data_IF_178162008855
#
_entry.id   IF_178162008855
#
_cell.length_a   1.000
_cell.length_b   1.000
_cell.length_c   1.000
_cell.angle_alpha   90.00
_cell.angle_beta   90.00
_cell.angle_gamma   90.00
#
_symmetry.space_group_name_H-M   'P 1'
#
loop_
_entity.id
_entity.type
_entity.pdbx_description
1 polymer ?
#
# COMPACT_ATOMS: atom_id res chain seq x y z
N UNK A 1 -12.57 6.54 -35.47
CA UNK A 1 -14.25 6.27 -34.89
C UNK A 1 -13.89 6.48 -33.29
N UNK A 2 -12.76 5.55 -32.20
CA UNK A 2 -12.57 5.81 -31.16
C UNK A 2 -12.80 7.74 -30.54
N UNK A 3 -12.01 8.34 -31.19
CA UNK A 3 -11.22 9.63 -30.90
C UNK A 3 -11.73 10.38 -31.37
N UNK A 4 -13.08 10.12 -31.85
CA UNK A 4 -13.90 11.75 -33.07
C UNK A 4 -12.86 11.89 -34.24
N UNK A 5 -13.20 13.03 -34.66
CA UNK A 5 -12.49 13.72 -36.10
C UNK A 5 -11.50 14.74 -35.71
N UNK A 6 -11.57 15.22 -34.48
CA UNK A 6 -10.37 16.21 -34.38
C UNK A 6 -9.96 15.93 -32.98
N UNK A 7 -8.65 16.15 -32.78
CA UNK A 7 -7.79 16.21 -31.67
C UNK A 7 -7.43 17.61 -31.47
N UNK A 8 -6.74 17.84 -30.21
CA UNK A 8 -5.60 19.25 -30.23
C UNK A 8 -4.40 19.11 -30.06
N UNK A 9 -3.57 19.87 -30.98
CA UNK A 9 -1.99 19.40 -30.22
C UNK A 9 -1.87 20.77 -29.93
N UNK A 10 -0.59 21.26 -29.82
CA UNK A 10 -0.06 22.11 -29.44
C UNK A 10 0.56 23.01 -30.66
N UNK A 11 0.68 24.24 -31.30
CA UNK A 11 1.29 24.84 -32.43
C UNK A 11 3.06 24.91 -32.10
N UNK A 12 3.43 25.37 -33.45
CA UNK A 12 4.73 25.61 -32.75
C UNK A 12 5.54 26.52 -32.28
N UNK A 13 4.49 27.22 -31.47
CA UNK A 13 4.88 28.63 -30.28
C UNK A 13 5.07 27.55 -29.09
N UNK A 14 3.90 27.00 -29.09
CA UNK A 14 3.81 26.10 -27.86
C UNK A 14 2.73 26.96 -27.03
N UNK A 15 1.75 27.89 -27.26
CA UNK A 15 0.85 29.13 -26.67
C UNK A 15 -0.25 28.64 -26.77
N UNK A 16 -0.42 28.02 -28.09
CA UNK A 16 -1.85 27.96 -28.31
C UNK A 16 -2.04 26.64 -29.19
N UNK A 17 -3.12 26.02 -28.91
CA UNK A 17 -3.79 24.41 -29.48
C UNK A 17 -4.16 24.46 -30.92
N UNK A 18 -3.87 24.18 -31.64
CA UNK A 18 -4.36 24.01 -33.01
C UNK A 18 -5.49 22.77 -33.15
N UNK A 19 -6.12 22.74 -34.20
CA UNK A 19 -7.24 20.94 -34.30
C UNK A 19 -6.29 20.56 -35.28
N UNK A 20 -6.63 19.06 -34.69
CA UNK A 20 -5.86 18.40 -36.05
C UNK A 20 -6.90 17.17 -36.50
N UNK A 21 -6.92 16.29 -37.50
CA UNK A 21 -7.65 15.47 -37.56
C UNK A 21 -6.77 14.14 -36.88
N UNK A 22 -7.71 13.46 -36.51
CA UNK A 22 -7.41 12.04 -35.94
C UNK A 22 -6.87 10.93 -36.84
N UNK A 23 -7.16 10.73 -38.47
CA UNK A 23 -6.47 10.04 -38.91
C UNK A 23 -4.97 10.15 -39.32
N UNK A 24 -3.92 11.39 -38.40
CA UNK A 24 -2.29 11.12 -38.33
C UNK A 24 -2.47 10.26 -37.10
N UNK A 25 -3.44 9.61 -36.59
CA UNK A 25 -2.72 8.60 -35.72
C UNK A 25 -3.11 7.17 -36.06
N UNK A 26 -3.81 7.37 -37.35
CA UNK A 26 -4.27 5.67 -38.39
C UNK A 26 -2.31 5.27 -38.69
N UNK A 27 -2.42 4.14 -38.15
CA UNK A 27 -1.28 3.18 -38.43
C UNK A 27 -0.30 3.38 -36.96
N UNK A 28 -0.49 4.24 -35.89
CA UNK A 28 -0.12 3.97 -34.69
C UNK A 28 -0.23 3.27 -33.92
N UNK A 29 0.36 2.83 -32.72
CA UNK A 29 0.15 2.91 -31.21
C UNK A 29 -0.18 3.41 -30.27
N UNK A 30 -1.41 3.87 -29.90
CA UNK A 30 -2.04 4.45 -28.81
C UNK A 30 -2.02 4.83 -27.82
N UNK A 31 -1.66 5.79 -26.97
CA UNK A 31 -2.11 5.37 -25.60
C UNK A 31 -2.63 6.52 -24.82
N UNK A 32 -4.14 6.25 -24.86
CA UNK A 32 -4.62 6.97 -23.68
C UNK A 32 -4.94 7.43 -22.96
N UNK A 33 -4.59 8.60 -22.47
CA UNK A 33 -3.53 9.25 -20.98
C UNK A 33 -5.08 9.95 -20.08
N UNK A 34 -5.58 9.30 -19.72
CA UNK A 34 -6.53 9.73 -18.41
C UNK A 34 -5.65 10.13 -17.31
N UNK A 35 -6.05 11.88 -16.99
CA UNK A 35 -5.42 12.52 -15.72
C UNK A 35 -6.35 13.82 -16.02
N UNK A 36 -5.92 14.35 -14.40
CA UNK A 36 -6.47 15.55 -14.26
C UNK A 36 -5.41 16.73 -13.07
N UNK A 37 -5.66 17.64 -12.94
CA UNK A 37 -4.62 18.78 -13.13
C UNK A 37 -4.80 18.74 -11.55
N UNK A 38 -5.88 18.49 -10.73
CA UNK A 38 -6.64 18.21 -9.06
C UNK A 38 -5.96 16.93 -8.63
N UNK A 39 -5.52 16.27 -9.25
CA UNK A 39 -5.09 14.80 -8.68
C UNK A 39 -3.94 14.53 -8.66
N UNK A 40 -2.96 14.98 -7.05
CA UNK A 40 -1.74 14.56 -6.84
C UNK A 40 -0.75 13.14 -7.38
N UNK A 41 -1.29 12.26 -7.47
CA UNK A 41 -0.68 11.25 -8.23
C UNK A 41 -0.45 11.78 -10.06
N UNK A 42 -1.42 11.97 -10.13
CA UNK A 42 -1.24 12.81 -11.83
C UNK A 42 -0.02 14.11 -11.78
N UNK A 43 -0.35 14.86 -11.34
CA UNK A 43 1.23 16.07 -10.84
C UNK A 43 2.17 15.31 -10.86
N UNK A 44 2.57 14.07 -10.38
CA UNK A 44 3.80 13.61 -10.24
C UNK A 44 4.41 12.88 -11.78
N UNK A 45 3.31 12.13 -11.70
CA UNK A 45 3.25 11.16 -13.10
C UNK A 45 3.48 12.15 -14.44
N UNK A 46 2.92 12.93 -14.70
CA UNK A 46 2.72 13.49 -16.04
C UNK A 46 3.94 14.13 -16.25
N UNK A 47 5.30 14.88 -15.57
CA UNK A 47 5.95 15.43 -15.87
C UNK A 47 7.36 14.34 -16.38
N UNK A 48 6.86 12.83 -15.59
CA UNK A 48 8.07 12.35 -15.60
C UNK A 48 8.23 11.44 -17.20
N UNK A 49 6.39 11.14 -17.59
CA UNK A 49 5.85 10.77 -18.78
C UNK A 49 6.35 11.18 -20.24
N UNK A 50 6.31 13.10 -19.72
CA UNK A 50 6.32 13.98 -20.91
C UNK A 50 7.80 13.62 -20.94
N UNK A 51 8.92 13.87 -19.58
CA UNK A 51 10.24 13.66 -20.14
C UNK A 51 11.12 12.68 -21.30
N UNK A 52 10.34 11.51 -20.36
CA UNK A 52 10.40 10.02 -20.98
C UNK A 52 9.99 10.04 -22.93
N UNK A 53 8.83 10.46 -22.86
CA UNK A 53 8.37 10.92 -24.25
C UNK A 53 9.06 12.01 -25.07
N UNK A 54 9.30 12.83 -24.92
CA UNK A 54 10.20 13.62 -25.78
C UNK A 54 11.72 12.96 -25.68
N UNK A 55 11.97 12.25 -25.03
CA UNK A 55 13.45 11.08 -25.24
C UNK A 55 13.25 10.44 -26.26
N UNK A 56 12.07 10.19 -26.20
CA UNK A 56 11.37 8.70 -27.24
C UNK A 56 11.58 9.36 -28.39
N UNK A 57 10.32 10.34 -28.91
CA UNK A 57 9.93 11.26 -29.82
C UNK A 57 10.47 11.02 -30.93
N UNK A 58 12.13 11.28 -31.27
CA UNK A 58 12.60 10.72 -32.39
C UNK A 58 12.23 9.85 -33.25
N UNK A 59 12.19 8.67 -31.82
CA UNK A 59 13.04 7.40 -32.50
C UNK A 59 11.08 6.27 -32.69
N UNK A 60 10.41 7.32 -32.08
CA UNK A 60 8.97 6.66 -32.20
C UNK A 60 7.91 7.54 -32.52
N UNK A 61 7.88 8.72 -33.34
CA UNK A 61 7.11 9.64 -34.03
C UNK A 61 5.88 9.22 -34.63
N UNK A 62 6.48 8.28 -35.66
CA UNK A 62 5.86 7.18 -37.06
C UNK A 62 5.18 6.18 -36.01
N UNK A 63 5.20 5.93 -34.88
CA UNK A 63 4.51 4.16 -34.91
C UNK A 63 3.71 4.67 -33.14
N UNK A 64 4.38 5.72 -32.74
CA UNK A 64 3.54 5.85 -31.23
C UNK A 64 3.34 6.88 -31.02
N UNK A 65 2.01 7.30 -30.10
CA UNK A 65 1.45 9.11 -29.52
C UNK A 65 0.95 8.54 -28.30
N UNK A 66 0.73 9.55 -28.01
CA UNK A 66 -0.15 9.62 -26.36
C UNK A 66 -1.55 10.82 -26.30
N UNK A 67 -2.64 10.48 -26.04
CA UNK A 67 -3.72 11.62 -26.78
C UNK A 67 -4.06 11.40 -24.99
N UNK A 68 -3.75 12.78 -24.10
CA UNK A 68 -4.73 13.22 -23.12
C UNK A 68 -5.79 13.39 -22.87
N UNK A 69 -6.64 12.79 -21.96
CA UNK A 69 -8.09 12.43 -21.50
C UNK A 69 -8.53 13.53 -20.50
N UNK A 70 -9.01 14.36 -20.32
CA UNK A 70 -8.88 15.08 -19.13
C UNK A 70 -10.25 14.87 -18.56
N UNK A 71 -10.42 14.28 -16.60
CA UNK A 71 -11.34 14.46 -15.78
C UNK A 71 -10.92 15.55 -15.30
N UNK A 72 -10.61 16.53 -15.78
CA UNK A 72 -10.64 18.33 -14.79
C UNK A 72 -12.10 18.65 -15.09
N UNK A 73 -12.58 19.31 -13.75
CA UNK A 73 -13.92 19.49 -13.75
C UNK A 73 -14.34 21.56 -14.49
N UNK A 74 -13.25 21.71 -14.93
CA UNK A 74 -13.91 22.44 -16.13
C UNK A 74 -12.48 23.18 -17.49
N UNK A 75 -12.66 23.99 -17.95
CA UNK A 75 -12.43 24.08 -19.11
C UNK A 75 -10.59 25.20 -18.90
N UNK A 76 -10.59 26.04 -17.70
CA UNK A 76 -9.60 26.04 -17.44
C UNK A 76 -8.08 25.45 -16.94
N UNK A 77 -8.30 24.72 -15.89
CA UNK A 77 -8.01 23.52 -15.44
C UNK A 77 -7.17 22.86 -16.70
N UNK A 78 -7.98 22.28 -17.43
CA UNK A 78 -7.52 21.44 -18.11
C UNK A 78 -6.34 22.41 -19.33
N UNK A 79 -6.92 23.87 -19.50
CA UNK A 79 -6.03 24.37 -20.33
C UNK A 79 -4.81 24.52 -19.86
N UNK A 80 -4.85 25.02 -18.56
CA UNK A 80 -2.96 24.93 -18.25
C UNK A 80 -2.93 23.50 -17.77
N UNK A 81 -3.59 22.58 -17.15
CA UNK A 81 -2.87 20.92 -17.77
C UNK A 81 -1.83 20.94 -18.51
N UNK A 82 -2.74 21.23 -19.93
CA UNK A 82 -2.67 20.60 -21.01
C UNK A 82 -1.07 21.14 -21.52
N UNK A 83 -1.44 22.57 -20.60
CA UNK A 83 0.17 23.00 -21.32
C UNK A 83 1.88 22.62 -20.99
N UNK A 84 1.26 21.57 -19.83
CA UNK A 84 2.73 20.63 -19.62
C UNK A 84 2.85 19.50 -20.34
N UNK A 85 1.94 19.23 -21.12
CA UNK A 85 2.00 17.58 -22.05
C UNK A 85 2.32 18.36 -23.43
N UNK A 86 3.64 17.34 -24.05
CA UNK A 86 3.75 17.41 -25.24
C UNK A 86 3.40 16.66 -26.10
N UNK A 87 2.02 15.68 -25.85
CA UNK A 87 1.50 15.44 -26.64
C UNK A 87 -0.33 15.63 -26.97
N UNK A 88 -0.73 15.05 -27.86
CA UNK A 88 -2.58 15.41 -28.19
C UNK A 88 -2.86 15.44 -27.13
N UNK A 89 -4.24 16.08 -27.26
CA UNK A 89 -5.78 15.80 -26.50
C UNK A 89 -6.87 16.00 -26.73
N UNK A 90 -7.67 15.43 -26.67
CA UNK A 90 -9.29 15.22 -26.66
C UNK A 90 -9.43 16.30 -26.55
N UNK A 91 -10.75 17.38 -27.15
CA UNK A 91 -10.94 18.63 -26.83
C UNK A 91 -11.69 18.49 -25.11
N UNK A 92 -11.73 19.15 -24.09
CA UNK A 92 -12.48 19.26 -23.18
C UNK A 92 -14.01 19.16 -23.42
N UNK A 93 -14.57 20.01 -24.57
CA UNK A 93 -15.59 19.94 -24.49
C UNK A 93 -16.67 18.60 -25.22
N UNK A 94 -15.36 17.71 -25.55
CA UNK A 94 -16.28 16.32 -26.02
C UNK A 94 -16.19 15.71 -24.61
N UNK A 95 -17.00 15.76 -23.69
CA UNK A 95 -17.54 15.10 -22.47
C UNK A 95 -18.04 13.93 -22.34
N UNK A 96 -18.63 13.51 -23.81
CA UNK A 96 -19.84 12.30 -23.77
C UNK A 96 -18.51 11.59 -23.79
N UNK A 97 -17.20 11.87 -25.16
CA UNK A 97 -16.38 10.96 -25.57
C UNK A 97 -15.40 10.55 -24.07
N UNK A 98 -14.91 11.47 -23.49
CA UNK A 98 -14.44 10.94 -22.26
C UNK A 98 -15.07 9.94 -21.45
N UNK A 99 -16.81 10.02 -21.17
CA UNK A 99 -17.77 9.17 -20.17
C UNK A 99 -17.74 7.66 -21.16
N UNK A 100 -17.56 7.58 -22.83
CA UNK A 100 -17.31 6.46 -23.38
C UNK A 100 -16.39 5.81 -23.20
N UNK A 101 -15.29 6.36 -23.22
CA UNK A 101 -13.82 5.39 -23.28
C UNK A 101 -13.64 5.38 -21.65
N UNK A 102 -13.88 5.99 -20.75
CA UNK A 102 -14.01 5.64 -19.45
C UNK A 102 -14.54 4.30 -19.27
N UNK A 103 -15.82 4.31 -19.19
CA UNK A 103 -16.72 3.22 -19.34
C UNK A 103 -15.90 1.80 -20.02
N UNK A 104 -15.60 2.53 -21.59
CA UNK A 104 -15.24 1.51 -22.39
C UNK A 104 -14.07 0.37 -22.06
N UNK A 105 -12.97 1.44 -21.28
CA UNK A 105 -11.67 0.71 -20.54
C UNK A 105 -11.29 0.76 -19.24
N UNK A 106 -12.75 1.41 -18.79
CA UNK A 106 -12.71 1.15 -17.13
C UNK A 106 -11.82 2.06 -16.38
N UNK A 107 -11.58 2.92 -17.20
CA UNK A 107 -10.43 4.25 -16.24
C UNK A 107 -11.14 5.03 -15.71
N UNK A 108 -11.98 4.29 -14.46
CA UNK A 108 -12.59 5.71 -13.58
C UNK A 108 -11.50 6.02 -12.34
N UNK A 109 -10.56 5.24 -12.15
CA UNK A 109 -9.27 6.10 -11.50
C UNK A 109 -8.27 6.38 -12.04
N UNK A 110 -7.54 7.67 -11.96
CA UNK A 110 -6.64 8.57 -12.44
C UNK A 110 -5.24 8.56 -11.57
N UNK A 111 -3.80 8.84 -12.21
CA UNK A 111 -4.02 8.63 -13.21
C UNK A 111 -4.16 6.94 -14.18
N UNK A 112 -4.29 6.92 -15.08
CA UNK A 112 -4.72 5.29 -16.14
C UNK A 112 -3.92 6.07 -17.24
N UNK A 113 -3.46 4.76 -18.02
CA UNK A 113 -2.53 4.90 -19.44
C UNK A 113 -3.19 3.42 -19.53
N UNK A 114 -3.98 3.56 -20.92
CA UNK A 114 -4.69 2.53 -21.86
C UNK A 114 -3.67 2.49 -22.89
N UNK A 115 -2.63 1.55 -23.50
CA UNK A 115 -2.56 1.55 -24.55
C UNK A 115 -3.20 0.73 -25.84
N UNK A 116 -3.17 1.23 -27.03
CA UNK A 116 -3.96 0.75 -27.91
C UNK A 116 -2.80 0.31 -29.30
N UNK A 117 -3.51 -1.00 -29.60
CA UNK A 117 -2.52 -1.47 -30.97
C UNK A 117 -3.51 -0.45 -32.14
N UNK A 118 -2.62 -0.22 -33.18
CA UNK A 118 -2.87 0.11 -34.31
C UNK A 118 -4.81 0.28 -35.14
N UNK A 119 -4.86 -0.91 -34.50
CA UNK A 119 -6.03 -1.62 -35.11
C UNK A 119 -7.14 -1.47 -33.62
N UNK A 120 -6.68 -0.95 -32.24
CA UNK A 120 -7.71 -0.03 -31.25
C UNK A 120 -7.90 -1.14 -30.38
N UNK A 121 -6.92 -2.47 -30.87
CA UNK A 121 -7.01 -3.51 -29.88
C UNK A 121 -5.97 -3.41 -28.22
N UNK A 122 -6.83 -3.57 -26.84
CA UNK A 122 -5.86 -2.74 -26.15
C UNK A 122 -4.53 -3.93 -25.38
N UNK A 123 -3.40 -3.04 -25.51
CA UNK A 123 -2.36 -3.77 -25.58
C UNK A 123 -1.80 -4.00 -23.82
N UNK A 124 -2.33 -2.91 -23.29
CA UNK A 124 -2.16 -3.08 -21.75
C UNK A 124 -2.65 -1.85 -21.56
N UNK A 125 -3.27 -1.91 -20.27
CA UNK A 125 -4.21 -1.09 -19.14
C UNK A 125 -2.91 -1.00 -18.13
N UNK A 126 -1.84 -1.24 -17.80
CA UNK A 126 -0.86 -1.03 -16.96
C UNK A 126 0.18 -0.09 -17.53
N UNK A 127 -0.32 0.61 -18.25
CA UNK A 127 1.04 1.63 -18.68
C UNK A 127 1.53 2.79 -17.38
N UNK A 128 0.57 2.81 -16.79
CA UNK A 128 1.45 3.79 -16.09
C UNK A 128 2.71 3.07 -14.84
N UNK A 129 2.16 1.77 -14.73
CA UNK A 129 3.13 0.89 -13.67
C UNK A 129 4.02 0.45 -15.21
N UNK A 130 4.17 0.27 -16.01
CA UNK A 130 4.86 0.29 -16.82
C UNK A 130 6.04 0.88 -17.23
N UNK A 131 5.77 2.04 -17.20
CA UNK A 131 6.44 3.71 -16.97
C UNK A 131 6.97 3.95 -15.84
N UNK A 132 6.88 3.41 -14.37
CA UNK A 132 7.23 3.40 -13.53
C UNK A 132 8.39 2.80 -13.49
N UNK A 133 8.50 1.03 -13.73
CA UNK A 133 9.15 0.05 -13.42
C UNK A 133 10.54 0.33 -14.64
N UNK A 134 9.50 0.83 -15.90
CA UNK A 134 10.74 0.24 -16.97
C UNK A 134 11.29 1.89 -17.39
N UNK A 135 10.48 3.00 -17.36
CA UNK A 135 10.87 4.12 -18.29
C UNK A 135 10.99 4.24 -19.22
N UNK A 136 11.72 4.35 -20.19
CA UNK A 136 11.65 4.50 -21.51
C UNK A 136 11.65 3.53 -22.37
N UNK A 137 11.77 2.01 -21.97
CA UNK A 137 11.32 0.64 -22.53
C UNK A 137 10.03 0.47 -22.70
N UNK A 138 9.42 0.77 -21.58
CA UNK A 138 7.81 0.44 -22.03
C UNK A 138 7.12 0.70 -23.32
N UNK A 139 7.61 2.33 -23.83
CA UNK A 139 7.30 3.08 -24.72
C UNK A 139 7.78 2.47 -26.45
N UNK A 140 9.08 2.14 -25.62
CA UNK A 140 9.36 0.96 -27.02
C UNK A 140 8.90 -0.34 -27.37
N UNK A 141 8.53 -1.08 -26.50
CA UNK A 141 7.68 -2.27 -26.66
C UNK A 141 6.20 -1.96 -26.97
N UNK A 142 5.81 -1.13 -26.70
CA UNK A 142 4.04 -0.78 -27.03
C UNK A 142 4.32 -1.24 -28.69
N UNK A 143 4.65 -0.19 -28.98
CA UNK A 143 4.70 -0.37 -30.69
C UNK A 143 4.94 -1.76 -31.42
N UNK A 144 5.71 -2.85 -30.82
CA UNK A 144 6.03 -4.03 -31.05
C UNK A 144 4.39 -4.98 -31.35
N UNK A 145 3.41 -4.48 -30.86
CA UNK A 145 2.30 -5.01 -30.43
C UNK A 145 2.41 -5.39 -28.95
N UNK A 146 2.87 -5.70 -27.72
CA UNK A 146 3.71 -5.90 -26.50
C UNK A 146 3.34 -5.01 -25.28
N UNK A 147 2.44 -5.97 -24.16
CA UNK A 147 2.57 -5.32 -23.55
C UNK A 147 4.29 -5.84 -22.48
N UNK A 148 4.90 -4.77 -21.91
CA UNK A 148 5.64 -4.94 -21.23
C UNK A 148 6.05 -5.95 -19.75
N UNK A 149 4.79 -5.90 -19.17
CA UNK A 149 4.58 -6.76 -18.56
C UNK A 149 3.87 -8.34 -18.82
N UNK A 150 4.32 -9.36 -18.22
CA UNK A 150 4.06 -10.89 -18.43
C UNK A 150 3.57 -11.33 -17.17
N UNK A 151 3.37 -12.31 -17.14
CA UNK A 151 3.17 -13.49 -16.36
C UNK A 151 3.08 -14.94 -16.61
N UNK A 152 2.74 -15.52 -15.57
CA UNK A 152 3.14 -17.40 -16.01
C UNK A 152 1.82 -17.85 -15.06
N UNK A 153 0.84 -19.14 -14.89
CA UNK A 153 0.30 -19.79 -14.02
C UNK A 153 1.20 -19.65 -12.87
N UNK A 154 0.91 -19.79 -11.71
CA UNK A 154 1.49 -20.20 -10.34
C UNK A 154 1.69 -21.75 -10.12
N UNK A 155 2.69 -22.36 -9.68
CA UNK A 155 2.90 -23.68 -9.20
C UNK A 155 2.00 -24.10 -7.91
N UNK A 156 1.42 -25.24 -7.71
CA UNK A 156 0.99 -25.69 -6.09
C UNK A 156 2.63 -24.72 -5.25
N UNK A 157 2.15 -24.51 -4.12
CA UNK A 157 2.35 -24.11 -3.44
C UNK A 157 3.43 -22.28 -3.66
N UNK A 158 3.29 -22.00 -5.02
CA UNK A 158 3.81 -20.49 -5.29
C UNK A 158 2.91 -19.49 -4.84
N UNK A 159 3.24 -18.37 -4.11
CA UNK A 159 2.49 -17.16 -3.76
C UNK A 159 2.53 -16.04 -4.88
N UNK A 160 1.20 -15.49 -5.41
CA UNK A 160 1.05 -14.35 -6.35
C UNK A 160 1.40 -12.90 -5.91
N UNK A 161 2.42 -12.38 -5.98
CA UNK A 161 2.49 -11.02 -5.60
C UNK A 161 1.65 -10.22 -6.57
N UNK A 162 0.22 -9.60 -6.23
CA UNK A 162 -0.55 -8.96 -6.97
C UNK A 162 0.09 -7.98 -7.89
N UNK A 163 0.42 -7.38 -6.97
CA UNK A 163 0.92 -5.41 -7.25
C UNK A 163 2.52 -5.34 -7.16
N UNK A 164 3.38 -6.45 -7.49
CA UNK A 164 4.51 -6.63 -7.46
C UNK A 164 5.20 -6.81 -8.92
N UNK A 165 5.89 -6.19 -9.48
CA UNK A 165 6.36 -6.38 -10.57
C UNK A 165 8.36 -6.99 -10.42
N UNK A 166 8.69 -8.23 -11.49
CA UNK A 166 9.90 -8.34 -11.09
C UNK A 166 10.94 -6.96 -11.93
N UNK A 167 11.71 -6.39 -11.60
CA UNK A 167 12.24 -5.00 -12.18
C UNK A 167 13.64 -5.40 -13.40
N UNK A 168 13.67 -6.61 -13.72
CA UNK A 168 14.61 -7.11 -14.33
C UNK A 168 13.75 -7.80 -15.55
N UNK A 169 12.69 -8.78 -15.34
CA UNK A 169 12.27 -9.63 -16.47
C UNK A 169 11.18 -9.59 -16.54
N UNK A 170 10.37 -8.27 -15.83
CA UNK A 170 8.99 -7.64 -15.41
C UNK A 170 7.87 -8.50 -15.35
N UNK A 171 8.09 -9.58 -14.76
CA UNK A 171 6.78 -10.55 -14.78
C UNK A 171 5.91 -9.59 -13.59
N UNK A 172 4.69 -9.80 -13.54
CA UNK A 172 4.10 -9.20 -13.18
C UNK A 172 2.32 -9.37 -13.49
N UNK A 173 1.78 -10.26 -12.53
CA UNK A 173 2.43 -10.74 -10.92
C UNK A 173 3.81 -11.45 -11.09
N UNK A 174 4.39 -10.59 -9.34
CA UNK A 174 5.48 -11.75 -9.52
C UNK A 174 4.98 -12.93 -9.00
N UNK A 175 5.71 -14.38 -9.33
CA UNK A 175 4.91 -15.49 -8.81
C UNK A 175 6.59 -16.23 -8.09
N UNK A 176 5.89 -16.69 -6.88
CA UNK A 176 7.10 -17.34 -6.12
C UNK A 176 7.77 -16.39 -5.16
N UNK A 177 9.07 -16.33 -5.23
CA UNK A 177 9.88 -16.14 -3.89
C UNK A 177 10.17 -14.58 -4.69
N UNK A 178 9.99 -13.55 -3.59
CA UNK A 178 10.25 -12.74 -4.12
C UNK A 178 11.45 -11.64 -3.55
N UNK A 179 12.65 -11.46 -3.90
CA UNK A 179 13.70 -10.72 -3.04
C UNK A 179 13.36 -8.85 -3.53
N UNK A 180 13.57 -8.51 -2.52
CA UNK A 180 13.86 -6.53 -2.53
C UNK A 180 14.90 -5.90 -1.78
N UNK A 181 15.41 -5.06 -2.35
CA UNK A 181 15.67 -3.90 -1.09
C UNK A 181 15.01 -3.23 0.27
N UNK A 182 15.02 -3.66 1.13
CA UNK A 182 14.69 -2.63 2.37
C UNK A 182 15.41 -1.14 2.44
N UNK A 183 16.33 -0.79 1.96
CA UNK A 183 16.45 0.70 1.63
C UNK A 183 15.14 1.42 1.00
N UNK A 184 15.04 2.70 1.76
CA UNK A 184 13.73 3.48 1.29
C UNK A 184 14.14 4.29 0.63
N UNK A 185 14.91 4.80 -0.37
CA UNK A 185 14.80 5.12 -1.87
C UNK A 185 14.86 3.86 -2.89
N UNK A 186 14.95 2.45 -2.52
CA UNK A 186 15.12 1.68 -3.66
C UNK A 186 13.73 0.87 -3.83
N UNK A 187 13.50 0.37 -4.84
CA UNK A 187 11.61 -0.15 -5.30
C UNK A 187 12.52 -1.24 -6.11
N UNK A 188 13.43 -2.19 -5.93
CA UNK A 188 14.02 -3.39 -6.90
C UNK A 188 13.22 -4.49 -5.88
N UNK A 189 12.56 -5.17 -6.91
CA UNK A 189 11.82 -6.62 -6.23
C UNK A 189 12.40 -7.47 -7.43
N UNK A 190 12.80 -8.61 -7.44
CA UNK A 190 13.49 -9.68 -8.47
C UNK A 190 12.58 -10.72 -7.97
N UNK A 191 11.80 -11.47 -8.75
CA UNK A 191 12.13 -13.50 -9.30
C UNK A 191 13.63 -13.92 -8.80
N UNK A 192 12.88 -15.41 -8.44
CA UNK A 192 14.16 -16.16 -7.68
C UNK A 192 15.16 -16.11 -9.51
N UNK A 193 14.60 -16.49 -10.67
CA UNK A 193 15.22 -16.76 -11.77
C UNK A 193 16.18 -15.37 -12.17
N UNK A 194 15.86 -14.21 -11.81
CA UNK A 194 16.64 -12.74 -11.98
C UNK A 194 17.52 -12.76 -10.40
N UNK A 195 17.22 -12.96 -9.71
CA UNK A 195 17.97 -13.09 -8.36
C UNK A 195 19.88 -12.83 -8.42
N UNK A 196 19.88 -14.05 -8.89
CA UNK A 196 21.48 -14.24 -9.34
C UNK A 196 21.58 -13.13 -10.72
N UNK A 197 21.38 -12.41 -11.12
CA UNK A 197 21.31 -11.65 -12.23
C UNK A 197 21.68 -10.13 -11.81
N UNK A 198 21.45 -10.15 -10.61
CA UNK A 198 21.02 -8.82 -10.09
C UNK A 198 22.56 -7.64 -9.93
N UNK A 199 22.94 -6.65 -9.66
CA UNK A 199 24.14 -6.13 -9.73
C UNK A 199 23.49 -4.91 -8.73
N UNK A 200 22.65 -4.79 -7.48
CA UNK A 200 21.94 -3.73 -7.14
C UNK A 200 23.23 -3.47 -5.93
N UNK A 201 23.32 -2.50 -5.54
CA UNK A 201 24.25 -1.94 -4.38
C UNK A 201 24.16 -2.60 -2.84
N UNK A 202 23.23 -2.43 -2.91
CA UNK A 202 22.47 -2.88 -1.27
C UNK A 202 22.03 -4.44 -1.31
N UNK A 203 21.89 -5.19 -0.29
CA UNK A 203 21.91 -6.72 -0.09
C UNK A 203 20.08 -6.67 -0.13
N UNK A 204 19.93 -7.58 -0.82
CA UNK A 204 18.43 -8.09 -1.07
C UNK A 204 18.05 -9.19 -0.34
N UNK A 205 16.74 -9.10 0.40
CA UNK A 205 16.76 -9.70 1.69
C UNK A 205 14.89 -10.53 0.71
N UNK A 206 14.60 -11.94 1.07
CA UNK A 206 13.54 -12.42 1.05
C UNK A 206 12.04 -12.09 1.19
N UNK A 207 11.39 -11.45 0.67
CA UNK A 207 9.98 -11.04 1.26
C UNK A 207 9.45 -11.97 2.01
N UNK A 208 8.56 -12.50 3.04
CA UNK A 208 7.66 -13.50 3.68
C UNK A 208 6.14 -13.38 2.68
N UNK A 209 6.16 -14.75 2.53
CA UNK A 209 4.94 -14.67 1.97
C UNK A 209 3.69 -14.45 3.16
N UNK A 210 2.58 -13.63 2.55
CA UNK A 210 1.48 -13.10 3.91
C UNK A 210 0.65 -14.50 3.70
N UNK A 211 0.06 -14.68 5.06
CA UNK A 211 -1.10 -15.40 5.66
C UNK A 211 -0.20 -17.16 5.65
N UNK A 212 1.48 -17.17 5.44
CA UNK A 212 2.35 -18.40 5.60
C UNK A 212 2.60 -18.23 7.42
N UNK A 213 2.48 -19.37 7.77
CA UNK A 213 2.97 -18.79 9.24
C UNK A 213 4.54 -19.48 9.37
N UNK A 214 5.06 -18.70 9.97
CA UNK A 214 7.03 -18.61 9.72
C UNK A 214 7.35 -19.19 11.67
N UNK A 215 8.44 -19.92 11.62
CA UNK A 215 9.14 -19.63 12.84
C UNK A 215 9.69 -18.23 13.17
N UNK A 216 9.71 -17.54 14.71
CA UNK A 216 10.38 -16.34 14.57
C UNK A 216 11.65 -16.06 14.05
N UNK A 217 12.63 -17.29 13.83
CA UNK A 217 13.88 -17.03 13.42
C UNK A 217 13.55 -17.31 11.63
N UNK A 218 12.34 -17.23 11.09
CA UNK A 218 11.97 -17.51 9.67
C UNK A 218 11.75 -16.41 9.11
N UNK A 219 10.55 -15.48 10.40
CA UNK A 219 10.19 -14.37 10.76
C UNK A 219 11.24 -13.33 10.38
N UNK A 220 12.04 -12.91 11.81
CA UNK A 220 13.04 -12.39 11.82
C UNK A 220 14.30 -12.14 10.74
N UNK A 221 14.31 -13.64 9.90
CA UNK A 221 15.70 -13.49 9.31
C UNK A 221 16.00 -12.26 8.22
N UNK A 222 14.98 -11.52 7.94
CA UNK A 222 15.39 -10.10 7.49
C UNK A 222 16.33 -8.90 8.13
N UNK A 223 15.86 -9.57 9.81
CA UNK A 223 16.30 -8.27 11.13
C UNK A 223 17.80 -8.78 11.69
N UNK A 224 19.22 -8.28 11.24
CA UNK A 224 20.35 -8.65 11.42
C UNK A 224 20.55 -8.36 12.89
N UNK A 225 19.66 -7.33 13.66
CA UNK A 225 20.13 -7.30 15.06
C UNK A 225 18.93 -6.63 15.37
N UNK A 226 18.92 -5.90 16.69
CA UNK A 226 18.27 -5.62 17.24
C UNK A 226 18.66 -4.24 18.00
N UNK A 227 18.00 -3.21 18.14
CA UNK A 227 18.61 -1.71 18.83
C UNK A 227 18.16 -1.93 20.30
N UNK A 228 19.18 -1.13 20.78
CA UNK A 228 18.42 -0.70 22.35
C UNK A 228 17.71 0.76 22.25
N UNK A 229 16.56 0.97 23.11
CA UNK A 229 15.86 1.69 22.90
C UNK A 229 16.40 2.91 23.02
N UNK A 230 17.41 3.07 23.89
CA UNK A 230 18.52 4.59 24.89
C UNK A 230 19.63 4.88 23.90
N UNK A 231 19.70 3.65 23.02
CA UNK A 231 21.95 3.65 22.71
C UNK A 231 21.70 2.95 21.34
N UNK A 232 23.15 3.38 20.83
CA UNK A 232 22.88 2.40 19.54
C UNK A 232 23.53 0.98 19.72
N UNK A 233 23.60 0.52 20.77
CA UNK A 233 24.37 -0.63 21.32
C UNK A 233 23.12 -2.12 20.56
N UNK A 234 23.81 -2.63 19.51
CA UNK A 234 23.38 -3.83 18.99
C UNK A 234 22.91 -5.00 19.94
N UNK A 235 21.69 -5.88 19.45
CA UNK A 235 21.18 -7.20 20.22
C UNK A 235 20.95 -8.23 19.39
N UNK A 236 21.54 -9.07 19.12
CA UNK A 236 21.16 -10.43 18.50
C UNK A 236 19.64 -10.56 18.51
N UNK A 237 19.04 -10.69 17.67
CA UNK A 237 17.65 -10.71 17.38
C UNK A 237 17.42 -12.07 18.28
N UNK A 238 17.81 -13.10 18.21
CA UNK A 238 17.17 -14.55 18.61
C UNK A 238 17.04 -14.40 20.09
N UNK A 239 17.62 -13.16 21.39
CA UNK A 239 17.13 -13.04 22.43
C UNK A 239 15.92 -12.49 22.49
N UNK A 240 14.96 -12.40 21.63
CA UNK A 240 13.31 -12.16 21.70
C UNK A 240 12.80 -13.26 21.93
N UNK A 241 13.78 -14.61 21.68
CA UNK A 241 12.67 -15.96 22.17
C UNK A 241 13.80 -17.01 22.76
N UNK A 242 14.64 -16.38 23.66
CA UNK A 242 15.27 -17.20 23.85
C UNK A 242 15.11 -16.13 25.60
N UNK A 243 15.71 -17.24 26.31
CA UNK A 243 15.59 -17.65 28.30
C UNK A 243 14.04 -17.51 28.24
N UNK A 244 13.45 -18.62 28.43
CA UNK A 244 12.05 -18.89 28.94
C UNK A 244 11.26 -17.76 28.30
N UNK A 245 11.12 -16.97 27.18
CA UNK A 245 10.49 -16.48 26.69
C UNK A 245 8.98 -17.08 25.96
N UNK A 246 7.95 -17.20 26.23
CA UNK A 246 6.77 -17.56 26.43
C UNK A 246 5.89 -16.83 24.85
N UNK A 247 5.94 -15.84 24.68
CA UNK A 247 5.49 -15.20 23.63
C UNK A 247 6.11 -13.65 23.06
N UNK A 248 5.70 -13.06 21.84
CA UNK A 248 6.24 -11.56 22.02
C UNK A 248 5.06 -10.74 21.12
N UNK A 249 5.03 -9.49 21.58
CA UNK A 249 4.29 -8.44 20.72
C UNK A 249 5.57 -8.10 19.57
N UNK A 250 5.28 -7.98 18.59
CA UNK A 250 5.06 -7.02 17.61
C UNK A 250 4.68 -5.44 17.29
N UNK A 251 5.15 -4.80 17.36
CA UNK A 251 4.30 -3.52 18.22
C UNK A 251 4.41 -2.27 16.83
N UNK A 252 3.52 -2.15 15.75
CA UNK A 252 3.64 -1.28 14.94
C UNK A 252 3.46 0.06 15.28
N UNK A 253 4.21 0.92 15.01
CA UNK A 253 3.86 2.49 15.62
C UNK A 253 4.57 3.55 14.72
N UNK A 254 4.47 4.61 14.96
CA UNK A 254 4.94 5.86 14.49
C UNK A 254 5.39 7.05 15.20
N UNK A 255 6.07 7.97 15.22
CA UNK A 255 6.06 9.06 15.61
C UNK A 255 5.27 10.43 15.34
N UNK A 256 5.00 10.45 14.19
CA UNK A 256 3.93 11.48 13.50
C UNK A 256 2.27 10.55 13.98
N UNK A 257 2.11 9.95 14.39
CA UNK A 257 0.31 8.92 14.70
C UNK A 257 0.28 9.42 16.21
N UNK A 258 -0.66 10.17 16.15
CA UNK A 258 -1.53 10.55 17.03
C UNK A 258 -1.97 9.75 18.01
N UNK A 259 -2.38 8.84 18.08
CA UNK A 259 -3.34 7.71 18.68
C UNK A 259 -1.97 6.77 18.50
N UNK A 260 -0.58 6.76 18.19
CA UNK A 260 0.37 6.26 18.59
C UNK A 260 1.13 6.63 20.22
N UNK A 261 0.96 7.80 20.15
CA UNK A 261 1.76 9.01 20.97
C UNK A 261 0.58 8.46 22.19
N UNK A 262 -0.22 8.72 22.27
CA UNK A 262 -1.32 8.32 23.23
C UNK A 262 -0.64 7.00 23.91
N UNK A 263 -1.32 5.98 23.42
CA UNK A 263 -0.96 4.44 23.51
C UNK A 263 -0.05 4.00 23.95
N UNK A 264 1.06 4.37 23.11
CA UNK A 264 2.73 4.19 23.65
C UNK A 264 2.91 4.11 25.52
N UNK A 265 2.73 5.21 25.84
CA UNK A 265 2.84 5.28 27.33
C UNK A 265 2.33 4.58 28.09
N UNK A 266 1.02 4.38 27.71
CA UNK A 266 -0.06 3.37 28.95
C UNK A 266 0.46 1.77 28.27
N UNK A 267 1.01 1.51 27.46
CA UNK A 267 1.67 -0.14 26.93
C UNK A 267 3.09 -0.04 27.40
N UNK A 268 3.92 0.70 27.80
CA UNK A 268 4.97 0.92 28.06
C UNK A 268 5.44 0.72 29.94
N UNK A 269 3.90 1.21 30.45
CA UNK A 269 4.16 1.32 32.00
C UNK A 269 3.34 -0.44 32.38
N UNK A 270 2.11 -0.83 31.67
CA UNK A 270 1.96 -1.98 32.10
C UNK A 270 3.31 -3.10 31.58
N UNK A 271 3.81 -2.80 30.72
CA UNK A 271 5.03 -3.93 30.15
C UNK A 271 6.04 -3.47 31.30
N UNK A 272 6.40 -2.18 31.54
CA UNK A 272 7.58 -3.01 32.78
C UNK A 272 6.92 -3.18 34.03
N UNK A 273 5.47 -2.84 34.71
CA UNK A 273 4.87 -3.54 35.50
C UNK A 273 4.96 -5.32 35.36
N UNK A 274 4.34 -5.84 34.18
CA UNK A 274 4.37 -7.35 33.88
C UNK A 274 6.09 -7.75 33.73
N UNK A 275 6.68 -7.19 33.58
CA UNK A 275 8.34 -8.08 33.42
C UNK A 275 8.65 -7.93 34.74
N UNK A 276 7.93 -7.41 36.04
CA UNK A 276 8.04 -8.49 37.21
C UNK A 276 7.44 -9.39 37.87
N UNK A 277 6.00 -9.50 37.22
CA UNK A 277 5.63 -10.80 37.56
C UNK A 277 5.18 -12.12 36.20
N UNK A 278 5.23 -11.40 34.90
CA UNK A 278 5.60 -12.64 33.97
C UNK A 278 6.56 -12.23 32.92
N UNK A 279 7.87 -12.67 33.36
CA UNK A 279 8.89 -12.20 32.54
C UNK A 279 8.80 -12.65 31.10
N UNK A 280 7.76 -13.68 30.66
CA UNK A 280 7.82 -14.70 29.40
C UNK A 280 7.50 -13.78 28.09
N UNK A 281 6.86 -12.51 28.49
CA UNK A 281 6.32 -11.88 27.42
C UNK A 281 7.65 -10.36 26.66
N UNK A 282 7.66 -10.88 25.94
CA UNK A 282 8.68 -9.68 25.38
C UNK A 282 8.05 -9.10 24.04
N UNK A 283 8.05 -7.35 23.66
CA UNK A 283 7.77 -6.48 22.74
C UNK A 283 8.76 -5.92 22.09
N UNK A 284 8.71 -6.30 20.81
CA UNK A 284 9.42 -5.51 19.82
C UNK A 284 9.36 -4.41 18.86
N UNK A 285 9.72 -3.07 18.44
CA UNK A 285 8.96 -2.19 18.16
C UNK A 285 9.33 -2.22 16.63
N UNK A 286 8.53 -2.52 15.85
CA UNK A 286 9.08 -1.94 14.23
C UNK A 286 7.98 -0.53 13.73
N UNK A 287 9.31 0.67 13.95
CA UNK A 287 8.69 1.46 13.00
C UNK A 287 7.98 1.54 11.76
N UNK A 288 7.06 2.63 11.82
CA UNK A 288 6.25 2.72 10.83
C UNK A 288 6.91 4.86 10.20
N UNK A 289 8.08 4.45 10.67
CA UNK A 289 8.57 6.68 10.76
C UNK A 289 8.91 6.38 9.24
N UNK A 290 9.23 7.67 8.70
CA UNK A 290 9.65 7.68 7.10
C UNK A 290 10.99 8.47 7.11
N UNK A 291 11.46 8.64 8.11
CA UNK A 291 12.80 9.18 8.62
C UNK A 291 13.78 8.66 10.02
N UNK A 292 15.31 8.47 10.22
CA UNK A 292 15.87 8.22 11.01
C UNK A 292 15.39 8.98 11.88
N UNK A 293 15.51 10.42 11.95
CA UNK A 293 15.25 10.95 13.70
C UNK A 293 14.38 10.56 13.95
N UNK A 294 13.17 11.18 13.07
CA UNK A 294 11.66 10.49 13.85
C UNK A 294 11.83 9.23 14.42
N UNK A 295 12.30 8.15 13.98
CA UNK A 295 12.70 6.83 14.21
C UNK A 295 13.43 6.90 15.76
N UNK A 296 14.23 7.47 15.63
CA UNK A 296 15.48 7.65 17.06
C UNK A 296 14.79 8.23 18.14
N UNK A 297 14.01 9.14 17.76
CA UNK A 297 13.03 9.91 19.07
C UNK A 297 12.48 8.98 19.65
N UNK A 298 11.50 8.37 19.00
CA UNK A 298 10.07 7.53 19.54
C UNK A 298 11.15 6.76 19.92
N UNK A 299 11.80 5.56 19.74
CA UNK A 299 12.60 4.54 20.41
C UNK A 299 13.18 4.51 21.48
N UNK A 300 13.51 5.98 22.04
CA UNK A 300 14.09 6.30 22.88
C UNK A 300 12.83 6.68 24.25
N UNK A 301 11.69 6.77 23.67
CA UNK A 301 10.08 6.97 24.46
C UNK A 301 10.31 5.37 25.27
N UNK A 302 10.40 4.70 24.75
CA UNK A 302 10.24 2.78 24.82
C UNK A 302 11.03 2.05 25.62
N UNK A 303 10.64 1.22 26.44
CA UNK A 303 11.02 -0.09 27.18
C UNK A 303 11.78 -1.01 26.52
N UNK A 304 11.17 -1.13 25.49
CA UNK A 304 11.65 -2.57 24.67
C UNK A 304 12.75 -2.38 23.39
N UNK A 305 12.92 -3.79 22.85
CA UNK A 305 14.22 -3.63 21.66
C UNK A 305 13.18 -3.36 20.34
N UNK A 306 13.81 -2.55 19.80
CA UNK A 306 13.69 -2.33 18.13
C UNK A 306 14.37 -2.68 17.01
N UNK A 307 13.38 -3.03 16.03
CA UNK A 307 13.68 -3.51 15.06
C UNK A 307 14.69 -2.10 14.10
N UNK A 308 15.72 -2.26 13.59
CA UNK A 308 16.30 -1.00 12.56
C UNK A 308 15.49 -0.69 11.81
N UNK A 309 15.31 0.54 11.46
CA UNK A 309 14.41 1.53 10.49
C UNK A 309 14.04 0.37 9.05
N UNK A 310 15.68 -0.14 8.66
CA UNK A 310 15.86 -0.43 7.05
C UNK A 310 15.35 -1.64 7.45
N UNK A 311 15.27 -2.85 8.04
CA UNK A 311 15.02 -3.96 8.76
C UNK A 311 13.49 -4.29 8.38
N UNK A 312 12.66 -3.00 8.51
CA UNK A 312 11.20 -3.26 9.18
C UNK A 312 10.32 -3.47 8.37
N UNK A 313 10.68 -2.90 7.11
CA UNK A 313 9.96 -3.25 5.94
C UNK A 313 9.55 -4.54 5.62
N UNK A 314 10.21 -6.35 5.82
CA UNK A 314 9.84 -7.25 5.20
C UNK A 314 8.27 -7.40 6.24
N UNK A 315 8.94 -7.32 7.85
CA UNK A 315 8.04 -7.45 8.92
C UNK A 315 6.69 -6.51 8.21
N UNK A 316 6.30 -5.53 7.74
CA UNK A 316 5.54 -3.93 7.58
C UNK A 316 5.12 -5.25 6.68
N UNK A 317 5.23 -5.61 5.39
CA UNK A 317 4.50 -6.00 4.46
C UNK A 317 3.65 -7.27 4.47
N UNK A 318 4.74 -8.45 5.60
CA UNK A 318 4.54 -9.60 5.85
C UNK A 318 3.17 -9.67 6.78
N UNK A 319 2.86 -8.44 7.86
CA UNK A 319 1.57 -7.89 8.12
C UNK A 319 0.53 -6.81 7.91
N UNK A 320 0.50 -7.29 6.50
CA UNK A 320 -0.25 -6.30 5.38
C UNK A 320 -0.34 -4.99 5.96
N UNK A 321 0.92 -3.92 5.86
CA UNK A 321 1.22 -2.56 6.13
C UNK A 321 0.33 -2.47 7.63
N UNK A 322 -0.03 -2.87 8.69
CA UNK A 322 -0.42 -2.99 10.03
C UNK A 322 -0.90 -1.29 10.24
N UNK A 323 -2.20 -1.37 9.76
CA UNK A 323 -3.03 0.37 10.64
C UNK A 323 -1.90 -0.14 11.61
N UNK A 324 -1.36 1.67 12.24
CA UNK A 324 -1.36 1.93 13.40
C UNK A 324 -1.98 2.83 14.56
N UNK A 325 -2.23 2.47 15.88
CA UNK A 325 -1.38 1.53 16.50
C UNK A 325 -1.21 0.00 16.51
N UNK A 326 -0.09 -1.17 15.98
CA UNK A 326 -1.10 -2.10 16.66
C UNK A 326 -0.18 -2.89 17.15
N UNK A 327 -0.37 -4.09 17.26
CA UNK A 327 0.14 -5.39 18.71
C UNK A 327 -0.40 -5.97 18.28
N UNK A 328 0.71 -7.14 17.20
CA UNK A 328 0.60 -8.62 17.32
C UNK A 328 0.98 -9.71 17.92
N UNK A 329 0.22 -10.48 18.77
CA UNK A 329 1.22 -11.77 19.86
C UNK A 329 1.37 -12.65 19.24
N UNK A 330 2.31 -12.96 19.28
CA UNK A 330 3.05 -14.45 18.78
C UNK A 330 3.52 -15.27 19.57
N UNK A 331 3.15 -16.28 19.83
CA UNK A 331 3.99 -17.44 20.82
C UNK A 331 5.57 -17.94 20.50
N UNK A 332 6.10 -18.50 21.25
CA UNK A 332 7.52 -18.99 20.51
C UNK A 332 8.19 -19.63 19.70
N UNK A 333 6.78 -20.22 18.89
CA UNK A 333 6.88 -21.48 17.76
C UNK A 333 6.52 -20.38 16.78
N UNK A 334 6.24 -18.92 16.75
CA UNK A 334 5.83 -18.14 16.11
C UNK A 334 4.34 -18.22 15.09
N UNK A 335 3.39 -18.55 15.65
CA UNK A 335 2.30 -18.97 15.66
C UNK A 335 1.36 -17.99 16.12
N UNK A 336 0.63 -17.32 15.61
CA UNK A 336 -0.14 -16.02 15.99
C UNK A 336 -1.33 -16.35 17.51
N UNK A 337 -1.32 -15.86 18.78
CA UNK A 337 -1.58 -15.77 19.77
C UNK A 337 -2.85 -14.48 19.36
N UNK A 338 -2.73 -13.57 19.24
CA UNK A 338 -3.54 -12.89 18.89
C UNK A 338 -3.51 -11.45 18.07
N UNK A 339 -4.00 -11.07 17.07
CA UNK A 339 -4.04 -9.81 15.57
C UNK A 339 -4.57 -8.41 16.71
N UNK A 340 -5.29 -8.73 18.18
CA UNK A 340 -5.66 -7.73 18.37
C UNK A 340 -4.94 -7.11 19.55
N UNK A 341 -3.69 -7.45 19.91
CA UNK A 341 -3.07 -7.15 20.60
C UNK A 341 -3.43 -5.84 21.50
N UNK A 342 -3.61 -4.68 20.74
CA UNK A 342 -3.84 -3.32 21.63
C UNK A 342 -5.45 -3.29 21.91
N UNK A 343 -6.44 -3.60 21.17
CA UNK A 343 -7.64 -3.96 21.72
C UNK A 343 -7.88 -4.57 23.09
N UNK A 344 -6.99 -5.94 23.48
CA UNK A 344 -7.33 -7.12 24.28
C UNK A 344 -5.91 -6.23 25.77
N UNK A 345 -4.93 -5.47 25.19
CA UNK A 345 -4.88 -4.47 26.08
C UNK A 345 -5.85 -3.84 27.28
N UNK A 346 -6.07 -2.90 26.15
CA UNK A 346 -7.54 -1.98 26.79
C UNK A 346 -8.78 -2.58 27.70
N UNK A 347 -8.70 -3.61 26.94
CA UNK A 347 -10.02 -4.76 27.43
C UNK A 347 -9.01 -5.50 28.87
N UNK A 348 -8.16 -6.04 29.31
CA UNK A 348 -7.70 -6.17 30.08
C UNK A 348 -6.73 -6.20 31.21
N UNK A 349 -6.18 -4.95 30.74
CA UNK A 349 -4.86 -4.12 31.16
C UNK A 349 -3.53 -4.87 31.09
N UNK A 350 -2.93 -5.02 32.74
CA UNK A 350 -1.95 -5.27 33.06
C UNK A 350 -2.19 -7.36 32.87
N UNK A 351 -3.25 -8.10 32.66
CA UNK A 351 -3.61 -9.24 32.53
C UNK A 351 -3.45 -9.57 31.30
N UNK A 352 -3.42 -9.29 30.53
CA UNK A 352 -3.22 -9.36 28.85
C UNK A 352 -1.71 -9.71 29.01
N UNK A 353 -0.81 -8.94 29.33
CA UNK A 353 0.55 -8.49 29.19
C UNK A 353 0.85 -10.21 30.20
N UNK A 354 0.48 -10.38 31.10
CA UNK A 354 0.58 -11.67 31.82
C UNK A 354 0.07 -13.04 31.34
N UNK A 355 -1.09 -13.19 30.91
CA UNK A 355 -1.62 -14.07 30.36
C UNK A 355 -0.50 -14.33 28.60
N UNK A 356 -0.26 -13.72 28.25
CA UNK A 356 1.16 -13.72 27.08
C UNK A 356 2.12 -14.15 27.87
N UNK A 357 2.56 -13.73 28.55
CA UNK A 357 4.01 -14.18 29.47
C UNK A 357 3.93 -15.33 29.97
N UNK A 358 2.66 -16.39 29.89
CA UNK A 358 2.96 -17.83 30.38
C UNK A 358 1.95 -18.51 28.91
N UNK A 359 2.56 -17.77 28.17
CA UNK A 359 2.11 -18.43 26.81
C UNK A 359 0.67 -18.83 26.06
N UNK A 360 -0.39 -18.53 26.68
CA UNK A 360 -1.51 -18.64 27.02
C UNK A 360 -2.49 -17.38 25.76
N UNK A 361 -3.71 -17.86 25.04
CA UNK A 361 -4.13 -17.25 24.39
C UNK A 361 -5.18 -16.83 25.41
N UNK A 362 -5.73 -15.32 24.94
CA UNK A 362 -6.70 -14.70 25.54
C UNK A 362 -8.24 -15.16 25.47
N UNK A 363 -9.14 -15.36 25.90
CA UNK A 363 -10.39 -15.54 25.89
C UNK A 363 -10.61 -14.60 24.57
N UNK A 364 -11.53 -14.80 23.74
CA UNK A 364 -12.05 -13.95 22.54
C UNK A 364 -13.22 -13.36 23.40
N UNK A 365 -13.17 -11.66 23.25
CA UNK A 365 -13.86 -10.48 23.48
C UNK A 365 -15.90 -11.18 23.69
N UNK A 366 -16.42 -10.74 24.86
CA UNK A 366 -17.55 -10.65 24.78
C UNK A 366 -18.70 -9.90 23.73
N UNK A 367 -19.43 -9.97 23.04
CA UNK A 367 -20.08 -8.84 22.29
C UNK A 367 -20.04 -7.65 22.59
N UNK A 368 -20.14 -7.11 24.22
CA UNK A 368 -20.18 -6.21 24.80
C UNK A 368 -19.07 -5.29 24.99
N UNK A 369 -17.80 -6.36 24.73
CA UNK A 369 -16.10 -6.08 25.06
C UNK A 369 -15.74 -5.76 23.40
N UNK A 370 -16.55 -5.91 22.61
CA UNK A 370 -15.66 -6.16 20.99
C UNK A 370 -15.59 -4.61 20.74
N UNK A 371 -14.13 -4.16 20.76
CA UNK A 371 -13.27 -2.83 20.18
C UNK A 371 -13.61 -2.92 18.55
N UNK A 372 -14.28 -1.92 17.79
CA UNK A 372 -14.56 -1.44 16.68
C UNK A 372 -13.28 -0.76 16.11
N UNK A 373 -12.21 -1.24 16.49
CA UNK A 373 -11.14 -0.01 15.98
C UNK A 373 -11.22 0.83 14.83
N UNK A 374 -11.02 1.91 14.83
CA UNK A 374 -11.43 3.06 13.66
C UNK A 374 -12.77 3.24 13.32
N UNK A 375 -13.91 3.03 14.04
CA UNK A 375 -15.22 2.92 14.11
C UNK A 375 -15.38 3.76 15.11
N UNK A 376 -16.29 5.52 15.07
CA UNK A 376 -16.43 5.68 15.90
C UNK A 376 -18.41 6.48 15.84
N UNK A 377 -19.17 6.44 16.80
CA UNK A 377 -20.33 6.62 16.71
C UNK A 377 -20.70 8.08 16.34
N UNK A 378 -21.78 8.18 15.33
CA UNK A 378 -22.15 9.34 15.02
C UNK A 378 -22.79 10.00 15.92
N UNK A 379 -23.63 9.44 16.86
CA UNK A 379 -24.39 9.54 17.71
C UNK A 379 -24.36 9.93 19.19
N UNK A 380 -22.83 10.05 19.66
CA UNK A 380 -22.10 10.07 21.19
C UNK A 380 -21.16 10.18 20.89
N UNK A 381 -20.48 9.86 19.86
CA UNK A 381 -18.84 10.40 19.16
C UNK A 381 -18.00 9.48 20.09
N UNK A 382 -18.44 8.29 20.37
CA UNK A 382 -17.80 7.01 21.24
C UNK A 382 -16.84 6.97 20.03
N UNK A 383 -15.49 6.97 20.20
CA UNK A 383 -14.30 6.03 19.60
C UNK A 383 -13.22 5.98 20.22
N UNK A 384 -12.81 4.55 20.06
CA UNK A 384 -13.74 3.92 18.88
C UNK A 384 -15.02 3.35 19.92
N UNK A 385 -15.77 2.79 18.79
CA UNK A 385 -17.11 1.78 19.65
C UNK A 385 -16.70 0.77 20.04
N UNK A 386 -17.67 0.33 20.90
CA UNK A 386 -17.40 -0.44 21.87
C UNK A 386 -18.62 -1.09 22.16
N UNK A 387 -18.70 -2.62 22.22
CA UNK A 387 -19.69 -3.42 21.97
C UNK A 387 -20.61 -3.18 20.40
N UNK A 388 -21.90 -3.64 20.90
CA UNK A 388 -22.71 -3.92 19.11
C UNK A 388 -22.67 -2.85 18.52
N UNK A 389 -22.47 -3.04 17.08
CA UNK A 389 -22.29 -1.75 16.26
C UNK A 389 -23.37 -1.93 15.27
N UNK A 390 -23.64 -0.51 14.72
CA UNK A 390 -25.11 -0.49 14.26
C UNK A 390 -24.77 0.67 13.17
N UNK A 391 -25.03 -0.26 11.58
CA UNK A 391 -24.58 0.76 10.46
C UNK A 391 -25.75 1.20 9.69
N UNK A 392 -25.50 2.25 9.31
CA UNK A 392 -26.71 2.86 8.06
C UNK A 392 -26.11 2.63 6.53
N UNK A 393 -26.38 1.52 5.92
CA UNK A 393 -26.11 1.59 4.44
C UNK A 393 -26.75 2.62 3.60
N UNK A 394 -28.06 3.32 3.74
CA UNK A 394 -28.08 4.39 2.92
C UNK A 394 -27.01 5.24 3.25
N UNK A 395 -26.76 6.23 4.24
CA UNK A 395 -25.93 7.17 4.49
C UNK A 395 -24.16 6.71 4.28
N UNK A 396 -24.19 5.38 4.30
CA UNK A 396 -22.79 5.01 3.78
C UNK A 396 -21.98 5.17 4.88
N UNK A 397 -21.08 5.76 5.53
CA UNK A 397 -20.56 6.18 6.78
C UNK A 397 -21.13 6.59 7.88
N UNK A 398 -22.16 6.07 8.72
CA UNK A 398 -22.89 6.57 9.68
C UNK A 398 -22.98 5.10 10.82
N UNK A 399 -22.23 5.11 11.66
CA UNK A 399 -22.24 3.78 12.27
C UNK A 399 -22.79 4.59 14.01
N UNK A 400 -23.62 3.58 14.71
CA UNK A 400 -23.74 3.93 15.71
C UNK A 400 -23.73 2.92 17.45
N UNK A 401 -23.49 3.24 18.49
CA UNK A 401 -23.56 2.12 19.30
C UNK A 401 -24.55 2.07 20.11
N UNK A 402 -24.78 0.53 20.39
CA UNK A 402 -26.11 0.18 21.10
C UNK A 402 -27.25 1.10 21.84
N UNK A 403 -26.33 2.33 22.77
CA UNK A 403 -27.21 3.23 23.07
C UNK A 403 -27.74 4.10 22.53
N UNK A 404 -26.82 4.81 21.06
CA UNK A 404 -27.61 6.03 19.94
C UNK A 404 -28.27 4.97 19.29
N UNK A 405 -28.54 3.50 18.55
CA UNK A 405 -29.30 3.06 18.36
C UNK A 405 -30.59 3.32 18.91
N UNK A 406 -30.93 2.67 19.87
CA UNK A 406 -32.23 3.35 20.82
C UNK A 406 -32.71 4.53 20.63
N UNK A 407 -31.93 5.91 20.03
CA UNK A 407 -32.98 7.00 19.80
C UNK A 407 -33.36 7.14 18.42
N UNK A 408 -33.06 5.62 17.50
CA UNK A 408 -33.59 6.04 16.43
C UNK A 408 -32.87 6.73 15.73
N UNK A 409 -32.73 6.66 14.11
CA UNK A 409 -32.06 7.05 13.34
C UNK A 409 -33.38 7.32 11.50
N UNK A 410 -33.52 8.13 11.12
CA UNK A 410 -34.08 8.27 9.83
C UNK A 410 -34.03 7.05 9.04
N UNK A 411 -33.10 6.38 8.74
CA UNK A 411 -33.35 4.78 7.39
C UNK A 411 -32.69 3.71 8.47
N UNK A 412 -32.96 2.73 7.84
CA UNK A 412 -32.81 1.77 8.63
C UNK A 412 -31.36 1.15 9.01
N UNK A 413 -31.21 0.40 10.14
CA UNK A 413 -29.71 0.44 11.01
C UNK A 413 -29.50 -1.34 10.50
N UNK A 414 -28.27 -1.93 10.53
CA UNK A 414 -28.29 -3.60 10.50
C UNK A 414 -26.76 -3.52 11.92
N UNK A 415 -26.98 -4.77 12.25
CA UNK A 415 -26.33 -5.29 13.27
C UNK A 415 -25.21 -5.69 12.44
N UNK A 416 -23.86 -5.15 12.80
CA UNK A 416 -22.91 -5.52 12.17
C UNK A 416 -22.32 -6.92 12.84
N UNK A 417 -22.29 -7.86 12.46
CA UNK A 417 -21.32 -9.09 12.63
C UNK A 417 -20.41 -8.74 13.07
N UNK A 418 -20.01 -9.28 14.63
CA UNK A 418 -18.64 -9.43 14.59
C UNK A 418 -17.77 -10.43 14.13
N UNK A 419 -15.94 -9.50 13.41
CA UNK A 419 -15.63 -11.55 12.76
C UNK A 419 -15.58 -12.32 13.17
N UNK A 420 -15.41 -13.55 12.81
CA UNK A 420 -15.08 -14.39 13.62
C UNK A 420 -13.43 -14.29 13.68
N UNK A 421 -12.69 -15.37 14.67
CA UNK A 421 -11.51 -15.61 14.43
C UNK A 421 -10.52 -15.60 13.30
N UNK A 422 -11.11 -16.23 12.40
CA UNK A 422 -10.81 -17.03 10.88
C UNK A 422 -11.05 -15.58 9.92
N UNK A 423 -12.16 -14.39 10.30
CA UNK A 423 -12.54 -13.86 9.19
C UNK A 423 -11.53 -12.08 9.79
N UNK A 424 -10.94 -12.47 10.60
CA UNK A 424 -9.92 -11.12 10.73
C UNK A 424 -8.06 -11.43 9.88
N UNK A 425 -8.60 -12.32 8.81
CA UNK A 425 -7.38 -13.02 7.89
C UNK A 425 -7.31 -11.74 6.76
#
# INVERSE_FOLDING_TARGET
>A
ELLGEQLLQHNESGNDSDKMSTDQLNGKTVALYFSAHWCPPCRDFTPKLAEIFKESHNELKDKFDIVFISYDNDQSSFDKYYKEMPWKALPYSDRDRLKTLSEKFNAKIVPALIVLSPTGDKITSNGVEEVRVASKKALEIWPQGKSLFWSREPREGEYVWQYTACTVCYMRPLIGSRHGCTHQECSIALCETCLPKNNHEHPLVEYLMPKRTYSLEALFKSVPYLLNPKSEEKTETKTLWQNDVKSIGIYFCAHWCSPCRDSTPKLAELYKEAQESAPGFRIVFVSCDRDEESFNNYRAEMPWLTVPLNASAVLKEYFWDPDIPSLYILSSDGSILSRRGRPDVSRKGIEALKTWGRGEKLPAPLPEEYEWSYVRCDGCKMDPVIGQRYHCETCGNYDLCSACEKKGHEHPLELVPQPGEDDEE
#
